data_IF_895952117951
#
_entry.id   IF_895952117951
#
_cell.length_a   1.000
_cell.length_b   1.000
_cell.length_c   1.000
_cell.angle_alpha   90.00
_cell.angle_beta   90.00
_cell.angle_gamma   90.00
#
_symmetry.space_group_name_H-M   'P 1'
#
loop_
_entity.id
_entity.type
_entity.pdbx_description
1 polymer ?
#
# COMPACT_ATOMS: atom_id res chain seq x y z
N UNK A 1 3.72 -33.89 18.92
CA UNK A 1 3.63 -33.80 17.45
C UNK A 1 2.71 -32.99 16.77
N UNK A 2 3.17 -31.55 16.56
CA UNK A 2 1.73 -30.94 15.85
C UNK A 2 1.95 -31.76 13.97
N UNK A 3 1.13 -31.81 13.66
CA UNK A 3 0.90 -31.63 11.87
C UNK A 3 0.79 -30.34 11.42
N UNK A 4 2.23 -30.47 10.32
CA UNK A 4 2.04 -29.05 9.72
C UNK A 4 0.74 -28.76 8.85
N UNK A 5 0.35 -28.40 9.09
CA UNK A 5 -0.92 -27.82 8.01
C UNK A 5 -0.67 -27.21 6.72
N UNK A 6 -0.77 -27.77 5.69
CA UNK A 6 -0.57 -26.79 4.23
C UNK A 6 -1.47 -25.66 3.95
N UNK A 7 -1.10 -24.28 3.93
CA UNK A 7 -1.57 -23.12 4.08
C UNK A 7 -1.82 -22.70 2.01
N UNK A 8 -2.84 -23.66 1.97
CA UNK A 8 -3.71 -23.02 0.42
C UNK A 8 -4.00 -22.09 0.25
N UNK A 9 -3.53 -20.66 -0.12
CA UNK A 9 -3.81 -19.72 -0.21
C UNK A 9 -5.13 -20.50 -1.99
N UNK A 10 -6.20 -19.43 -1.04
CA UNK A 10 -7.64 -19.47 -2.35
C UNK A 10 -7.17 -18.10 -3.45
N UNK A 11 -5.88 -17.63 -3.46
CA UNK A 11 -6.46 -16.70 -4.89
C UNK A 11 -5.20 -17.03 -5.57
N UNK A 12 -5.76 -17.65 -6.89
CA UNK A 12 -4.63 -17.17 -7.98
C UNK A 12 -4.45 -15.89 -8.71
N UNK A 13 -3.13 -14.99 -7.80
CA UNK A 13 -3.07 -13.90 -8.39
C UNK A 13 -2.22 -13.70 -9.08
N UNK A 14 -2.75 -12.81 -10.41
CA UNK A 14 -1.22 -12.88 -11.79
C UNK A 14 0.17 -12.19 -11.05
N UNK A 15 1.53 -12.96 -11.16
CA UNK A 15 2.31 -12.36 -11.11
C UNK A 15 3.34 -10.95 -10.93
N UNK A 16 2.40 -10.49 -12.18
CA UNK A 16 2.56 -8.51 -11.99
C UNK A 16 2.11 -7.82 -10.93
N UNK A 17 0.95 -8.89 -10.45
CA UNK A 17 0.55 -7.77 -9.29
C UNK A 17 1.38 -7.45 -8.66
N UNK A 18 2.25 -7.69 -7.22
CA UNK A 18 3.05 -7.44 -6.55
C UNK A 18 4.45 -6.29 -7.34
N UNK A 19 4.63 -6.27 -8.77
CA UNK A 19 5.33 -5.58 -9.53
C UNK A 19 4.69 -4.27 -9.49
N UNK A 20 3.33 -4.48 -9.80
CA UNK A 20 2.43 -2.59 -9.64
C UNK A 20 1.79 -2.06 -8.66
N UNK A 21 1.60 -2.86 -7.56
CA UNK A 21 0.96 -2.32 -6.05
C UNK A 21 2.28 -2.11 -4.94
N UNK A 22 3.67 -3.02 -4.95
CA UNK A 22 4.81 -2.21 -4.43
C UNK A 22 5.17 -0.79 -4.95
N UNK A 23 5.23 -0.15 -6.33
CA UNK A 23 5.58 0.96 -6.31
C UNK A 23 4.53 1.68 -6.36
N UNK A 24 3.39 1.14 -6.42
CA UNK A 24 2.10 2.26 -6.13
C UNK A 24 2.04 2.42 -4.67
N UNK A 25 2.44 1.28 -3.84
CA UNK A 25 1.90 1.92 -2.36
C UNK A 25 3.11 2.01 -1.88
N UNK A 26 4.45 1.74 -2.20
CA UNK A 26 5.74 2.37 -1.52
C UNK A 26 6.26 3.67 -2.37
N UNK A 27 5.60 4.49 -3.52
CA UNK A 27 6.14 5.67 -3.92
C UNK A 27 4.79 6.56 -4.44
N UNK A 28 4.51 6.18 -4.89
CA UNK A 28 3.46 7.24 -5.48
C UNK A 28 2.51 7.39 -4.80
N UNK A 29 1.47 6.66 -3.66
CA UNK A 29 0.70 7.01 -3.00
C UNK A 29 1.43 7.84 -2.18
N UNK A 30 2.49 7.56 -1.01
CA UNK A 30 3.38 7.97 -0.16
C UNK A 30 3.88 9.44 -0.93
N UNK A 31 3.83 9.54 -2.35
CA UNK A 31 4.16 11.29 -2.67
C UNK A 31 3.10 11.87 -2.69
N UNK A 32 1.83 11.07 -3.37
CA UNK A 32 0.76 12.12 -3.46
C UNK A 32 0.35 12.55 -1.83
N UNK A 33 0.24 11.73 -1.00
CA UNK A 33 0.14 11.98 0.55
C UNK A 33 0.93 13.00 1.40
N UNK A 34 1.97 12.87 1.05
CA UNK A 34 3.08 13.50 1.20
C UNK A 34 2.97 15.38 0.58
N UNK A 35 2.20 15.81 -0.55
CA UNK A 35 1.79 16.66 -0.79
C UNK A 35 0.67 17.34 -0.56
N UNK A 36 -0.14 16.20 -0.47
CA UNK A 36 -1.38 16.63 -0.38
C UNK A 36 -1.41 17.04 0.98
N UNK A 37 -0.68 16.37 2.52
CA UNK A 37 -0.43 16.68 3.45
C UNK A 37 0.09 18.31 3.69
N UNK A 38 1.41 18.26 2.45
CA UNK A 38 1.98 19.58 2.98
C UNK A 38 0.93 20.87 2.04
N UNK A 39 0.03 20.69 1.22
CA UNK A 39 -0.83 21.55 1.42
C UNK A 39 -2.44 21.96 2.06
N UNK A 40 -2.07 20.76 2.95
CA UNK A 40 -3.25 20.53 4.08
C UNK A 40 -2.74 21.39 5.39
N UNK A 41 -1.42 21.13 5.92
CA UNK A 41 -1.02 22.15 6.35
C UNK A 41 -0.62 23.78 6.15
N UNK A 42 -0.05 23.77 4.96
CA UNK A 42 0.14 25.17 4.41
C UNK A 42 -0.77 26.00 4.49
N UNK A 43 -2.40 25.11 4.40
CA UNK A 43 -4.03 26.16 3.98
C UNK A 43 -4.05 27.00 5.48
N UNK A 44 -3.65 26.33 6.90
CA UNK A 44 -3.48 27.04 7.82
C UNK A 44 -5.15 27.71 8.07
N UNK A 45 -6.00 26.23 7.64
CA UNK A 45 -7.08 26.70 8.32
C UNK A 45 -7.30 25.87 9.54
N UNK A 46 -6.77 26.94 10.56
CA UNK A 46 -6.38 26.64 12.31
C UNK A 46 -8.24 27.46 12.26
N UNK A 47 -9.40 26.47 12.10
CA UNK A 47 -10.52 26.97 12.74
C UNK A 47 -10.44 27.36 14.57
#
# INVERSE_FOLDING_TARGET
MIPNLPFNLPFNLPSILPSILVPLVGLLLPAITMVLSHLYIQNDEIL
#
